data_IF_924225735319
#
_entry.id   IF_924225735319
#
_cell.length_a   1.000
_cell.length_b   1.000
_cell.length_c   1.000
_cell.angle_alpha   90.00
_cell.angle_beta   90.00
_cell.angle_gamma   90.00
#
_symmetry.space_group_name_H-M   'P 1'
#
loop_
_entity.id
_entity.type
_entity.pdbx_description
1 polymer ?
#
# COMPACT_ATOMS: atom_id res chain seq x y z
N UNK A 1 23.56 21.24 19.76
CA UNK A 1 21.41 20.52 20.02
C UNK A 1 21.67 18.95 19.60
N UNK A 2 21.89 18.47 20.63
CA UNK A 2 21.84 16.80 20.27
C UNK A 2 20.53 16.40 20.55
N UNK A 3 19.91 15.77 19.66
CA UNK A 3 18.56 14.92 19.99
C UNK A 3 19.39 13.78 20.15
N UNK A 4 19.42 13.39 21.45
CA UNK A 4 19.50 11.67 21.73
C UNK A 4 17.59 11.23 21.51
N UNK A 5 17.33 10.56 20.58
CA UNK A 5 16.18 9.29 20.85
C UNK A 5 16.32 8.41 22.25
N UNK A 6 15.83 9.00 22.78
CA UNK A 6 15.69 7.69 23.90
C UNK A 6 15.14 6.79 23.80
N UNK A 7 15.64 5.69 23.43
CA UNK A 7 15.83 4.26 23.01
C UNK A 7 14.40 4.15 24.11
N UNK A 8 13.35 4.37 24.34
CA UNK A 8 12.96 3.93 25.24
C UNK A 8 12.54 2.12 25.39
N UNK A 9 13.89 1.74 26.21
CA UNK A 9 13.94 0.02 26.36
C UNK A 9 12.77 -0.09 27.30
N UNK A 10 11.16 0.23 26.49
CA UNK A 10 9.89 -0.38 27.73
C UNK A 10 9.79 -1.64 27.38
N UNK A 11 9.70 -2.50 28.65
CA UNK A 11 9.93 -3.64 29.08
C UNK A 11 8.32 -4.04 28.98
N UNK A 12 7.80 -5.36 28.57
CA UNK A 12 6.68 -5.89 28.68
C UNK A 12 5.47 -4.91 30.20
N UNK A 13 6.34 -5.05 31.35
CA UNK A 13 6.02 -4.84 32.71
C UNK A 13 5.52 -3.38 32.78
N UNK A 14 6.09 -2.46 31.77
CA UNK A 14 5.79 -0.87 31.43
C UNK A 14 4.19 -0.45 30.85
N UNK A 15 4.37 -1.70 29.80
CA UNK A 15 3.66 -1.31 28.60
C UNK A 15 1.88 -1.91 29.48
N UNK A 16 2.51 -3.07 30.36
CA UNK A 16 1.32 -3.64 31.08
C UNK A 16 0.87 -2.86 32.30
N UNK A 17 1.60 -1.91 32.95
CA UNK A 17 1.38 -1.02 33.91
C UNK A 17 0.72 0.10 33.49
N UNK A 18 1.14 0.92 31.83
CA UNK A 18 0.32 1.80 31.23
C UNK A 18 -1.63 1.24 30.87
N UNK A 19 -1.21 -0.20 30.50
CA UNK A 19 -2.61 -0.83 30.14
C UNK A 19 -3.89 -1.00 31.39
N UNK A 20 -3.20 -0.93 32.80
CA UNK A 20 -3.85 -0.89 33.99
C UNK A 20 -4.32 0.75 34.48
N UNK A 21 -3.25 1.11 33.78
CA UNK A 21 -3.99 2.80 34.30
C UNK A 21 -5.20 2.97 33.43
N UNK A 22 -4.92 2.76 31.98
CA UNK A 22 -6.24 3.26 30.92
C UNK A 22 -7.03 2.50 31.44
N UNK A 23 -7.03 1.11 31.93
CA UNK A 23 -8.35 0.15 32.57
C UNK A 23 -9.00 0.88 33.66
N UNK A 24 -8.08 1.70 34.66
CA UNK A 24 -8.77 2.02 35.52
C UNK A 24 -9.18 3.66 35.30
N UNK A 25 -8.62 4.20 34.50
CA UNK A 25 -9.58 5.61 33.66
C UNK A 25 -10.79 5.17 33.16
N UNK A 26 -10.73 4.13 32.05
CA UNK A 26 -11.80 3.91 30.87
C UNK A 26 -12.65 2.71 31.43
N UNK A 27 -12.27 1.93 32.54
CA UNK A 27 -13.11 0.62 32.69
C UNK A 27 -12.59 -0.49 31.73
N UNK A 28 -12.57 -1.41 32.43
CA UNK A 28 -12.34 -2.72 31.92
C UNK A 28 -13.12 -3.62 30.71
N UNK A 29 -14.34 -2.80 30.75
CA UNK A 29 -15.16 -3.18 29.94
C UNK A 29 -15.14 -2.36 28.56
N UNK A 30 -14.50 -0.92 28.52
CA UNK A 30 -14.27 -0.44 27.44
C UNK A 30 -13.42 -0.08 26.71
N UNK A 31 -12.24 -0.95 27.04
CA UNK A 31 -11.20 -1.30 25.76
C UNK A 31 -11.71 -2.60 25.19
N UNK A 32 -12.01 -3.72 25.68
CA UNK A 32 -13.10 -4.45 24.73
C UNK A 32 -13.74 -4.31 23.35
N UNK A 33 -14.59 -2.80 24.16
CA UNK A 33 -15.56 -2.37 23.13
C UNK A 33 -15.38 -1.28 22.01
N UNK A 34 -14.36 -0.69 22.24
CA UNK A 34 -13.50 0.18 21.49
C UNK A 34 -13.10 -0.15 20.41
N UNK A 35 -12.02 -1.83 21.11
CA UNK A 35 -11.57 -2.15 20.05
C UNK A 35 -12.40 -3.16 19.05
N UNK A 36 -13.47 -3.42 19.60
CA UNK A 36 -14.45 -3.93 18.57
C UNK A 36 -15.35 -2.95 17.62
N UNK A 37 -15.75 -1.72 18.10
CA UNK A 37 -15.78 -0.72 17.13
C UNK A 37 -15.10 -0.23 16.41
N UNK A 38 -13.47 -0.07 16.70
CA UNK A 38 -12.66 0.06 15.32
C UNK A 38 -12.61 -1.21 14.66
N UNK A 39 -12.53 -2.21 15.29
CA UNK A 39 -12.52 -3.21 14.30
C UNK A 39 -13.44 -3.27 13.26
N UNK A 40 -15.27 -3.25 13.71
CA UNK A 40 -16.05 -3.04 12.48
C UNK A 40 -15.80 -1.79 11.91
N UNK A 41 -15.14 -0.83 12.35
CA UNK A 41 -14.93 0.31 11.37
C UNK A 41 -14.00 -0.06 10.05
N UNK A 42 -12.64 -0.36 10.97
CA UNK A 42 -11.98 -0.47 9.79
C UNK A 42 -12.23 -1.52 8.58
N UNK A 43 -12.85 -2.54 9.20
CA UNK A 43 -13.41 -3.44 8.29
C UNK A 43 -14.47 -2.94 7.22
N UNK A 44 -15.64 -2.41 7.78
CA UNK A 44 -16.30 -1.36 6.80
C UNK A 44 -15.69 -0.50 5.92
N UNK A 45 -14.47 0.14 6.58
CA UNK A 45 -13.78 0.88 5.60
C UNK A 45 -13.19 -0.01 4.06
N UNK A 46 -12.32 -0.82 4.82
CA UNK A 46 -11.68 -1.87 3.96
C UNK A 46 -12.46 -2.55 2.77
N UNK A 47 -14.22 -3.06 3.27
CA UNK A 47 -14.65 -3.06 2.19
C UNK A 47 -15.51 -2.71 1.38
N UNK A 48 -15.56 -1.30 1.74
CA UNK A 48 -16.05 -0.50 0.86
C UNK A 48 -14.71 0.24 0.05
N UNK A 49 -13.56 0.15 0.20
CA UNK A 49 -12.51 0.54 -0.54
C UNK A 49 -12.22 -0.64 -1.39
N UNK A 50 -12.56 -2.04 -1.10
CA UNK A 50 -12.56 -3.49 -2.43
C UNK A 50 -13.71 -3.28 -3.10
N UNK A 51 -15.17 -2.72 -2.82
CA UNK A 51 -15.80 -2.56 -3.57
C UNK A 51 -15.96 -1.29 -4.82
N UNK A 52 -15.43 -0.25 -4.36
CA UNK A 52 -14.67 0.73 -5.11
C UNK A 52 -13.50 0.50 -5.72
N UNK A 53 -12.64 -0.08 -5.55
CA UNK A 53 -11.22 -1.06 -6.34
C UNK A 53 -11.91 -1.71 -7.25
N UNK A 54 -12.51 -2.75 -6.83
CA UNK A 54 -13.13 -3.66 -8.21
C UNK A 54 -14.12 -3.38 -9.35
N UNK A 55 -14.97 -2.17 -8.62
CA UNK A 55 -15.74 -1.05 -9.41
C UNK A 55 -14.97 0.09 -10.58
N UNK A 56 -14.02 0.37 -10.22
CA UNK A 56 -12.48 0.83 -10.76
C UNK A 56 -11.65 0.16 -11.75
N UNK A 57 -11.29 -0.76 -11.19
CA UNK A 57 -10.30 -1.92 -11.91
C UNK A 57 -11.69 -2.87 -13.17
N UNK A 58 -13.11 -2.85 -12.75
CA UNK A 58 -13.71 -3.39 -13.75
C UNK A 58 -14.63 -1.96 -14.75
N UNK A 59 -14.50 -0.85 -14.27
CA UNK A 59 -14.30 0.16 -15.41
C UNK A 59 -13.61 0.95 -16.05
N UNK A 60 -12.26 0.21 -15.79
CA UNK A 60 -10.75 0.20 -16.43
C UNK A 60 -11.00 -0.78 -17.23
N UNK A 61 -11.69 -1.66 -17.43
CA UNK A 61 -11.52 -3.36 -18.14
C UNK A 61 -12.62 -3.12 -19.24
N UNK A 62 -14.17 -2.50 -18.42
CA UNK A 62 -15.67 -1.85 -19.62
C UNK A 62 -14.98 -0.63 -20.42
N UNK A 63 -15.00 0.37 -19.90
CA UNK A 63 -14.46 1.30 -21.05
C UNK A 63 -12.89 0.92 -20.54
N UNK A 64 -12.67 0.23 -22.32
CA UNK A 64 -11.40 0.24 -23.13
C UNK A 64 -10.28 1.56 -22.33
N UNK A 65 -9.65 1.92 -22.02
CA UNK A 65 -8.49 2.27 -22.34
C UNK A 65 -7.81 1.28 -22.91
N UNK A 66 -8.06 1.29 -24.23
CA UNK A 66 -7.39 1.16 -25.77
C UNK A 66 -6.66 0.33 -25.60
N UNK A 67 -7.30 -0.75 -25.29
CA UNK A 67 -6.24 -2.50 -25.30
C UNK A 67 -5.46 -2.56 -27.06
N UNK A 68 -6.56 -1.59 -27.67
CA UNK A 68 -5.74 -1.96 -29.09
C UNK A 68 -4.88 -0.52 -29.14
N UNK A 69 -5.08 0.38 -28.83
CA UNK A 69 -3.77 1.79 -28.85
C UNK A 69 -2.80 1.18 -28.20
N UNK A 70 -3.07 0.42 -26.53
CA UNK A 70 -1.91 -0.24 -25.88
C UNK A 70 -1.07 -1.11 -26.42
N UNK A 71 -1.76 -1.70 -27.49
CA UNK A 71 -1.48 -2.86 -27.98
C UNK A 71 -0.26 -1.97 -29.37
N UNK A 72 -0.97 -1.35 -30.04
CA UNK A 72 -0.33 -0.88 -31.04
C UNK A 72 0.52 0.02 -30.86
N UNK A 73 0.71 1.12 -29.77
CA UNK A 73 1.54 1.60 -29.16
C UNK A 73 3.09 0.81 -29.09
N UNK A 74 2.36 -0.36 -28.25
CA UNK A 74 3.73 -1.34 -27.67
C UNK A 74 4.56 -1.91 -28.91
N UNK A 75 3.28 -2.25 -30.09
CA UNK A 75 4.42 -2.62 -31.57
C UNK A 75 5.14 -1.35 -32.22
N UNK A 76 5.01 -0.40 -32.08
CA UNK A 76 5.68 0.54 -32.09
C UNK A 76 6.53 1.17 -31.30
N UNK A 77 6.53 1.20 -30.13
CA UNK A 77 7.85 0.74 -29.13
C UNK A 77 8.59 -0.37 -29.33
N UNK A 78 8.34 -1.67 -29.33
CA UNK A 78 9.09 -2.85 -29.58
C UNK A 78 9.62 -2.32 -31.10
N UNK A 79 9.16 -1.93 -31.96
CA UNK A 79 10.04 -2.00 -33.46
C UNK A 79 10.97 -0.77 -33.44
N UNK A 80 10.94 0.50 -32.40
CA UNK A 80 11.98 1.78 -32.18
C UNK A 80 12.89 0.78 -31.64
N UNK A 81 12.71 0.11 -30.08
CA UNK A 81 13.82 -0.78 -29.53
C UNK A 81 14.33 -1.84 -30.46
N UNK A 82 14.32 -2.33 -31.34
CA UNK A 82 14.80 -3.25 -32.13
C UNK A 82 15.59 -2.12 -33.28
N UNK A 83 15.06 -1.26 -33.60
CA UNK A 83 15.91 -0.09 -34.37
C UNK A 83 17.44 0.35 -33.64
N UNK A 84 16.73 0.82 -32.20
CA UNK A 84 17.82 0.79 -31.44
C UNK A 84 18.92 0.15 -31.06
N UNK A 85 18.37 -1.50 -31.14
CA UNK A 85 19.37 -2.15 -30.48
C UNK A 85 20.36 -2.62 -31.46
N UNK A 86 19.41 -2.20 -33.30
CA UNK A 86 20.23 -2.41 -34.14
C UNK A 86 21.43 -1.66 -34.36
N UNK A 87 21.14 -0.22 -34.26
CA UNK A 87 21.91 1.20 -33.88
C UNK A 87 23.11 1.09 -32.94
N UNK A 88 22.72 0.67 -31.88
CA UNK A 88 23.70 0.40 -30.44
C UNK A 88 24.25 -0.64 -29.91
N UNK A 89 23.98 -1.99 -30.77
CA UNK A 89 24.25 -3.35 -30.36
C UNK A 89 25.72 -3.17 -30.97
N UNK A 90 26.46 -2.73 -32.08
CA UNK A 90 28.03 -2.44 -32.10
C UNK A 90 28.74 -1.51 -31.14
N UNK A 91 28.28 -0.69 -30.40
CA UNK A 91 28.61 -0.29 -29.05
C UNK A 91 28.90 -1.08 -28.20
N UNK A 92 27.73 -1.87 -27.78
CA UNK A 92 27.61 -2.51 -26.31
C UNK A 92 28.74 -3.50 -26.96
N UNK A 93 29.07 -4.11 -27.54
CA UNK A 93 29.32 -5.13 -28.05
C UNK A 93 31.09 -4.96 -27.93
N UNK A 94 31.96 -3.63 -27.57
CA UNK A 94 33.15 -3.69 -27.82
C UNK A 94 33.74 -2.78 -26.07
N UNK A 95 32.83 -3.06 -25.50
CA UNK A 95 33.05 -3.48 -24.05
C UNK A 95 32.93 -4.03 -23.13
#
# INVERSE_FOLDING_TARGET
MTYQAISLFISGAEIGFILFVVLLVFGADKVPEIARGLGKGMRQIKDATNDIKQEITKSAEKHDIDLDITKDVRKELDGVKDDIEEITGPVKRKF
#
